data_IF_421137444229
#
_entry.id   IF_421137444229
#
_cell.length_a   1.000
_cell.length_b   1.000
_cell.length_c   1.000
_cell.angle_alpha   90.00
_cell.angle_beta   90.00
_cell.angle_gamma   90.00
#
_symmetry.space_group_name_H-M   'P 1'
#
loop_
_entity.id
_entity.type
_entity.pdbx_description
1 polymer ?
#
# COMPACT_ATOMS: atom_id res chain seq x y z
N UNK A 1 -8.11 12.59 9.08
CA UNK A 1 -7.44 13.33 10.24
C UNK A 1 -7.86 12.51 11.42
N UNK A 2 -6.68 12.75 11.97
CA UNK A 2 -6.47 12.23 13.69
C UNK A 2 -7.80 13.56 14.27
N UNK A 3 -8.65 12.64 15.00
CA UNK A 3 -9.87 13.35 15.78
C UNK A 3 -9.53 14.48 16.41
N UNK A 4 -7.97 14.20 17.11
CA UNK A 4 -7.13 15.18 18.35
C UNK A 4 -7.09 16.17 17.58
N UNK A 5 -6.60 16.87 16.42
CA UNK A 5 -6.40 17.57 15.75
C UNK A 5 -6.72 19.07 16.18
N UNK A 6 -5.77 20.23 16.68
CA UNK A 6 -6.50 21.22 17.27
C UNK A 6 -6.80 22.10 15.75
N UNK A 7 -6.11 21.59 14.18
CA UNK A 7 -5.90 22.36 13.32
C UNK A 7 -6.76 21.45 12.23
N UNK A 8 -7.91 21.13 12.13
CA UNK A 8 -8.53 20.31 11.31
C UNK A 8 -8.63 20.31 9.83
N UNK A 9 -8.94 21.78 9.62
CA UNK A 9 -8.99 22.03 8.58
C UNK A 9 -7.81 22.51 7.53
N UNK A 10 -6.87 23.32 8.25
CA UNK A 10 -5.52 22.92 7.97
C UNK A 10 -4.86 21.79 7.40
N UNK A 11 -5.24 21.12 8.23
CA UNK A 11 -4.66 19.65 8.64
C UNK A 11 -4.83 18.83 6.76
N UNK A 12 -6.67 19.18 6.43
CA UNK A 12 -6.86 18.43 5.63
C UNK A 12 -6.79 19.15 4.13
N UNK A 13 -6.62 20.41 4.47
CA UNK A 13 -6.17 21.25 3.08
C UNK A 13 -4.97 20.68 2.70
N UNK A 14 -3.62 20.21 3.76
CA UNK A 14 -2.89 19.83 3.25
C UNK A 14 -2.48 18.47 2.95
N UNK A 15 -3.47 17.97 3.64
CA UNK A 15 -3.32 16.14 2.87
C UNK A 15 -3.73 16.24 1.35
N UNK A 16 -4.98 17.34 1.36
CA UNK A 16 -5.59 17.27 -0.14
C UNK A 16 -4.42 17.79 -1.17
N UNK A 17 -3.92 19.26 -0.76
CA UNK A 17 -2.66 19.15 -1.79
C UNK A 17 -1.60 18.77 -1.89
N UNK A 18 -1.05 17.71 -0.76
CA UNK A 18 -0.07 16.87 -0.99
C UNK A 18 -0.65 15.68 -1.88
N UNK A 19 -1.79 15.11 -1.99
CA UNK A 19 -2.39 13.86 -2.61
C UNK A 19 -3.22 14.19 -4.25
N UNK A 20 -3.48 15.54 -4.13
CA UNK A 20 -4.28 15.93 -5.57
C UNK A 20 -3.83 16.82 -6.56
N UNK A 21 -3.05 18.18 -6.04
CA UNK A 21 -2.64 18.51 -6.34
C UNK A 21 -1.06 18.65 -7.30
N UNK A 22 -1.16 19.13 -8.82
CA UNK A 22 -0.34 18.34 -9.71
C UNK A 22 1.11 19.15 -9.00
N UNK A 23 1.23 20.16 -8.16
CA UNK A 23 2.61 20.37 -8.52
C UNK A 23 3.05 19.28 -6.85
N UNK A 24 2.39 19.03 -6.13
CA UNK A 24 2.77 17.53 -5.28
C UNK A 24 3.03 16.22 -5.31
N UNK A 25 2.11 15.77 -6.85
CA UNK A 25 2.58 14.88 -7.38
C UNK A 25 3.87 15.06 -8.25
N UNK A 26 4.06 15.79 -8.68
CA UNK A 26 4.88 16.01 -9.79
C UNK A 26 6.59 16.32 -9.10
N UNK A 27 6.38 17.16 -7.94
CA UNK A 27 7.61 16.77 -7.19
C UNK A 27 7.53 15.93 -6.29
N UNK A 28 6.82 15.04 -5.84
CA UNK A 28 7.00 13.22 -5.50
C UNK A 28 7.30 12.31 -6.21
N UNK A 29 7.13 12.41 -7.43
CA UNK A 29 7.71 11.78 -8.82
C UNK A 29 8.81 12.04 -8.82
N UNK A 30 9.29 13.40 -9.25
CA UNK A 30 10.43 13.36 -9.97
C UNK A 30 11.72 13.56 -8.61
N UNK A 31 11.77 14.28 -7.90
CA UNK A 31 12.00 14.03 -6.20
C UNK A 31 12.25 12.86 -5.34
N UNK A 32 10.70 12.25 -5.25
CA UNK A 32 10.51 11.10 -4.46
C UNK A 32 10.72 9.78 -4.55
N UNK A 33 10.36 9.67 -6.43
CA UNK A 33 10.27 8.56 -6.44
C UNK A 33 8.92 7.90 -6.59
N UNK A 34 7.67 9.15 -6.14
CA UNK A 34 6.97 8.48 -5.63
C UNK A 34 5.71 8.31 -6.88
N UNK A 35 5.08 7.02 -7.17
CA UNK A 35 4.32 7.14 -8.01
C UNK A 35 2.68 7.45 -8.00
N UNK A 36 1.79 7.96 -9.19
CA UNK A 36 0.98 8.52 -8.68
C UNK A 36 -0.11 7.54 -8.47
N UNK A 37 -1.15 7.76 -7.03
CA UNK A 37 -1.98 6.66 -6.68
C UNK A 37 -3.04 6.61 -7.13
N UNK A 38 -3.70 7.79 -8.06
CA UNK A 38 -4.75 8.29 -8.46
C UNK A 38 -4.93 7.38 -9.97
N UNK A 39 -6.14 6.73 -10.37
CA UNK A 39 -6.27 6.30 -12.02
C UNK A 39 -5.70 8.08 -12.94
N UNK A 40 -6.05 9.09 -12.96
CA UNK A 40 -5.84 10.20 -13.27
C UNK A 40 -4.13 10.73 -13.41
N UNK A 41 -3.63 10.34 -12.25
CA UNK A 41 -2.24 10.42 -12.15
C UNK A 41 -1.63 9.93 -13.22
N UNK A 42 -2.03 8.58 -13.59
CA UNK A 42 -1.07 7.62 -14.41
C UNK A 42 -1.21 8.42 -15.68
N UNK A 43 -1.70 9.23 -16.44
CA UNK A 43 -1.16 9.42 -17.90
C UNK A 43 -0.61 11.22 -17.27
N UNK A 44 -0.36 11.76 -16.35
CA UNK A 44 0.21 12.84 -16.32
C UNK A 44 1.70 12.62 -17.29
N UNK A 45 2.19 14.17 -18.12
CA UNK A 45 3.39 14.20 -18.60
C UNK A 45 4.42 14.02 -17.93
N UNK A 46 4.51 14.07 -16.54
CA UNK A 46 5.64 14.01 -15.87
C UNK A 46 6.23 12.49 -15.90
N UNK A 47 5.64 11.39 -15.84
CA UNK A 47 5.70 10.29 -16.04
C UNK A 47 6.73 9.66 -16.96
N UNK A 48 6.41 10.72 -17.87
CA UNK A 48 7.44 10.16 -19.25
C UNK A 48 8.47 11.45 -19.07
N UNK A 49 8.68 12.55 -18.60
CA UNK A 49 10.00 13.14 -18.29
C UNK A 49 11.25 12.15 -19.16
N UNK A 50 11.84 12.74 -20.14
CA UNK A 50 13.19 11.67 -20.65
C UNK A 50 13.94 11.88 -19.45
N UNK A 51 14.49 12.90 -18.01
CA UNK A 51 15.35 12.76 -17.44
C UNK A 51 15.09 12.07 -16.45
N UNK A 52 14.03 11.17 -16.35
CA UNK A 52 13.82 10.05 -15.35
C UNK A 52 13.33 8.93 -15.84
N UNK A 53 12.83 9.25 -17.00
CA UNK A 53 12.28 7.54 -17.97
C UNK A 53 12.49 7.96 -19.11
N UNK A 54 12.61 6.79 -19.81
CA UNK A 54 13.34 5.16 -19.31
C UNK A 54 14.25 5.43 -18.64
N UNK A 55 14.27 4.58 -16.95
CA UNK A 55 14.63 4.75 -15.96
C UNK A 55 16.18 3.74 -16.50
N UNK A 56 17.08 4.99 -15.77
CA UNK A 56 18.78 4.27 -16.10
C UNK A 56 18.77 3.15 -14.93
N UNK A 57 18.11 3.29 -13.91
CA UNK A 57 18.61 2.96 -12.39
C UNK A 57 17.69 1.42 -13.11
N UNK A 58 17.06 1.33 -14.13
CA UNK A 58 16.26 0.27 -14.18
C UNK A 58 16.59 -0.54 -15.96
N UNK A 59 17.92 -0.10 -15.73
CA UNK A 59 18.15 -0.69 -17.15
C UNK A 59 17.57 0.63 -18.67
N UNK A 60 17.24 1.44 -18.54
CA UNK A 60 16.56 2.01 -19.74
C UNK A 60 15.34 1.28 -19.81
N UNK A 61 14.15 0.89 -18.89
CA UNK A 61 12.95 0.21 -19.19
C UNK A 61 12.07 2.04 -19.01
N UNK A 62 11.09 1.96 -19.56
CA UNK A 62 9.80 2.61 -19.21
C UNK A 62 9.11 2.11 -17.91
N UNK A 63 9.52 2.79 -16.55
CA UNK A 63 8.97 1.98 -15.53
C UNK A 63 7.65 2.95 -15.40
N UNK A 64 7.27 3.80 -16.11
CA UNK A 64 5.95 4.48 -15.72
C UNK A 64 5.03 3.69 -16.88
N UNK A 65 5.39 3.05 -17.50
CA UNK A 65 4.36 2.10 -18.39
C UNK A 65 4.36 0.83 -17.73
N UNK A 66 4.78 -0.06 -17.02
CA UNK A 66 5.12 -0.82 -16.38
C UNK A 66 4.22 -0.81 -14.88
N UNK A 67 4.07 0.66 -14.58
CA UNK A 67 3.65 0.84 -12.71
C UNK A 67 2.18 1.23 -13.00
N UNK A 68 1.82 1.54 -14.36
CA UNK A 68 0.42 2.14 -15.06
C UNK A 68 -0.43 0.84 -15.45
N UNK A 69 0.10 -0.27 -15.55
CA UNK A 69 -0.08 -0.94 -16.32
C UNK A 69 -1.08 -2.20 -14.92
N UNK A 70 0.61 -2.28 -14.04
CA UNK A 70 0.12 -3.25 -12.81
C UNK A 70 -0.74 -2.19 -11.68
N UNK A 71 -1.11 -0.92 -11.64
CA UNK A 71 -2.20 -0.27 -10.85
C UNK A 71 -3.54 -0.76 -11.86
N UNK A 72 -3.58 -0.56 -13.30
CA UNK A 72 -4.76 -0.78 -13.83
C UNK A 72 -5.15 -2.96 -13.26
N UNK A 73 -4.48 -3.54 -12.91
CA UNK A 73 -4.50 -5.05 -12.81
C UNK A 73 -5.03 -5.19 -11.50
N UNK A 74 -5.04 -4.60 -10.29
CA UNK A 74 -4.88 -4.28 -9.08
C UNK A 74 -6.80 -4.53 -8.92
N UNK A 75 -7.02 -5.99 -7.89
CA UNK A 75 -7.79 -6.42 -7.56
C UNK A 75 -8.78 -5.29 -6.73
N UNK A 76 -9.92 -4.52 -6.87
CA UNK A 76 -10.58 -3.69 -5.99
C UNK A 76 -11.79 -4.13 -5.32
N UNK A 77 -12.01 -5.38 -5.46
CA UNK A 77 -13.09 -6.28 -4.37
C UNK A 77 -11.88 -6.82 -3.26
N UNK A 78 -11.00 -6.35 -3.29
CA UNK A 78 -10.18 -6.86 -1.59
C UNK A 78 -10.72 -5.86 -0.64
N UNK A 79 -10.26 -6.94 0.24
CA UNK A 79 -10.78 -5.85 2.18
C UNK A 79 -9.94 -6.24 3.02
N UNK A 80 -9.06 -5.24 3.67
CA UNK A 80 -8.63 -5.36 5.12
C UNK A 80 -9.22 -5.74 6.11
N UNK A 81 -8.61 -6.59 6.67
CA UNK A 81 -9.82 -6.82 8.08
C UNK A 81 -9.69 -5.65 8.91
N UNK A 82 -10.92 -4.84 9.68
CA UNK A 82 -11.00 -4.34 10.85
C UNK A 82 -9.87 -4.47 11.51
N UNK A 83 -9.21 -5.61 12.24
CA UNK A 83 -7.82 -5.68 13.46
C UNK A 83 -6.65 -5.91 12.28
N UNK A 84 -5.93 -5.24 10.81
CA UNK A 84 -5.46 -5.44 10.04
C UNK A 84 -4.01 -5.46 10.85
N UNK A 85 -3.64 -4.26 12.00
CA UNK A 85 -2.58 -4.27 12.28
C UNK A 85 -1.95 -5.93 12.97
N UNK A 86 -3.01 -6.94 13.71
CA UNK A 86 -2.99 -8.08 14.17
C UNK A 86 -2.66 -8.91 13.24
N UNK A 87 -3.15 -8.44 12.05
CA UNK A 87 -3.44 -10.04 11.22
C UNK A 87 -1.73 -9.90 10.63
N UNK A 88 -1.36 -8.80 10.35
CA UNK A 88 -0.23 -8.20 9.31
C UNK A 88 0.99 -8.89 10.17
N UNK A 89 1.50 -8.54 11.38
CA UNK A 89 2.18 -9.00 12.81
C UNK A 89 1.76 -10.34 12.86
N UNK A 90 0.50 -11.20 13.02
CA UNK A 90 0.52 -12.71 12.91
C UNK A 90 1.14 -13.24 11.64
N UNK A 91 0.32 -12.30 10.63
CA UNK A 91 1.62 -12.96 9.37
C UNK A 91 3.03 -13.26 9.38
N UNK A 92 3.55 -11.95 9.57
CA UNK A 92 5.31 -12.25 9.61
C UNK A 92 5.75 -13.28 10.75
N UNK A 93 4.73 -13.28 11.27
CA UNK A 93 5.46 -14.60 13.07
C UNK A 93 5.25 -15.77 12.34
N UNK A 94 4.01 -15.89 11.27
CA UNK A 94 4.14 -17.68 11.11
C UNK A 94 4.84 -17.43 10.37
N UNK A 95 4.77 -16.82 9.39
CA UNK A 95 5.84 -17.10 7.79
C UNK A 95 7.06 -17.25 8.39
N UNK A 96 8.16 -16.58 9.54
CA UNK A 96 9.17 -16.81 10.18
C UNK A 96 9.23 -18.40 10.52
N UNK A 97 8.25 -18.73 11.03
CA UNK A 97 8.42 -20.27 11.81
C UNK A 97 8.04 -21.31 10.75
N UNK A 98 7.43 -21.04 9.47
CA UNK A 98 7.37 -22.01 8.48
C UNK A 98 9.14 -21.55 7.75
N UNK A 99 9.48 -20.58 7.76
CA UNK A 99 11.00 -20.25 6.85
C UNK A 99 12.16 -20.76 7.69
N UNK A 100 11.67 -21.16 8.77
CA UNK A 100 12.47 -22.10 9.60
C UNK A 100 12.68 -23.57 10.00
N UNK A 101 11.62 -23.64 9.14
CA UNK A 101 10.86 -25.16 8.71
C UNK A 101 10.52 -25.93 10.17
N UNK A 102 10.08 -24.81 11.11
CA UNK A 102 9.52 -25.39 12.26
C UNK A 102 7.74 -25.83 11.82
N UNK A 103 6.89 -25.04 10.88
CA UNK A 103 5.65 -25.15 10.31
C UNK A 103 6.38 -25.70 8.97
N UNK A 104 4.92 -26.79 8.35
CA UNK A 104 4.64 -26.19 6.53
C UNK A 104 3.91 -25.04 6.74
N UNK A 105 3.46 -25.34 4.75
CA UNK A 105 3.17 -24.12 4.64
C UNK A 105 1.64 -24.06 4.93
N UNK A 106 1.37 -25.22 5.02
CA UNK A 106 -0.48 -25.65 5.34
C UNK A 106 -0.63 -24.77 6.50
N UNK A 107 0.42 -25.46 7.67
CA UNK A 107 0.50 -25.26 9.49
C UNK A 107 0.12 -23.67 9.21
N UNK A 108 1.53 -22.68 8.78
CA UNK A 108 1.53 -21.54 9.02
C UNK A 108 0.06 -20.41 8.22
N UNK A 109 -0.15 -21.06 7.68
CA UNK A 109 -1.45 -20.68 6.73
C UNK A 109 -3.03 -20.94 8.37
N UNK A 110 -2.69 -21.96 8.11
CA UNK A 110 -3.90 -22.22 9.14
C UNK A 110 -3.44 -21.18 10.44
N UNK A 111 -2.24 -21.52 11.24
CA UNK A 111 -2.38 -20.74 12.38
C UNK A 111 -2.86 -19.24 12.00
N UNK A 112 -2.03 -18.98 11.13
CA UNK A 112 -2.56 -17.05 11.10
C UNK A 112 -4.06 -17.19 10.35
N UNK A 113 -4.84 -17.99 9.99
CA UNK A 113 -6.48 -17.86 9.94
C UNK A 113 -6.74 -17.79 11.58
N UNK A 114 -6.91 -19.01 12.26
CA UNK A 114 -7.12 -19.42 13.07
C UNK A 114 -6.88 -18.18 14.21
N UNK A 115 -5.54 -17.52 14.34
CA UNK A 115 -5.11 -16.83 15.52
C UNK A 115 -5.67 -15.20 14.85
N UNK A 116 -5.58 -14.96 13.79
CA UNK A 116 -6.17 -13.70 13.27
C UNK A 116 -7.82 -13.73 14.20
N UNK A 117 -8.47 -14.94 13.69
CA UNK A 117 -10.08 -15.00 13.77
C UNK A 117 -10.38 -14.75 15.02
N UNK A 118 -9.35 -15.61 16.67
CA UNK A 118 -9.44 -15.56 17.86
C UNK A 118 -9.14 -14.11 17.91
N UNK A 119 -8.56 -13.27 17.68
CA UNK A 119 -8.36 -11.35 17.97
C UNK A 119 -9.33 -10.90 17.54
N UNK A 120 -9.85 -11.39 16.23
CA UNK A 120 -11.57 -10.68 15.78
C UNK A 120 -12.89 -11.05 17.13
N UNK A 121 -12.29 -11.80 17.65
CA UNK A 121 -13.79 -12.84 18.58
C UNK A 121 -13.44 -12.16 20.16
N UNK A 122 -11.82 -11.48 20.54
CA UNK A 122 -12.27 -10.80 21.61
C UNK A 122 -11.78 -9.39 21.45
N UNK A 123 -11.89 -8.86 20.47
CA UNK A 123 -12.09 -7.59 19.89
C UNK A 123 -13.67 -7.17 19.83
N UNK A 124 -14.38 -8.06 19.66
CA UNK A 124 -16.10 -8.05 19.63
C UNK A 124 -16.83 -8.77 18.36
N UNK A 125 -15.59 -8.57 17.21
CA UNK A 125 -16.13 -8.89 15.78
C UNK A 125 -17.05 -10.13 16.16
N UNK A 126 -17.90 -10.26 15.23
CA UNK A 126 -18.56 -12.02 14.51
C UNK A 126 -18.02 -12.47 13.55
N UNK A 127 -17.27 -13.17 13.57
CA UNK A 127 -16.47 -14.01 12.43
C UNK A 127 -16.44 -15.49 12.48
N UNK A 128 -16.31 -15.28 11.21
CA UNK A 128 -16.38 -17.19 10.58
C UNK A 128 -15.19 -17.80 10.00
#
# INVERSE_FOLDING_TARGET
MTTQSKNKEAATLFALWLNLSQNAITQNWMSGGLFPASEAGLDLPVLHDKTKNPSKFFGGQDISSVYARASRGVNVNFQWAPWFPFVNDNFSKQMDLMLKGKLTPDQALDAWQRESLAEAKKQGYTVR
#
